data_IF_570221598964
#
_entry.id   IF_570221598964
#
_cell.length_a   1.000
_cell.length_b   1.000
_cell.length_c   1.000
_cell.angle_alpha   90.00
_cell.angle_beta   90.00
_cell.angle_gamma   90.00
#
_symmetry.space_group_name_H-M   'P 1'
#
loop_
_entity.id
_entity.type
_entity.pdbx_description
1 polymer ?
#
# COMPACT_ATOMS: atom_id res chain seq x y z
N UNK A 1 -3.16 -12.58 -8.45
CA UNK A 1 -3.20 -11.43 -7.68
C UNK A 1 -2.42 -10.48 -8.64
N UNK A 2 -1.43 -10.58 -9.58
CA UNK A 2 -0.57 -9.78 -10.42
C UNK A 2 -1.34 -8.90 -11.30
N UNK A 3 -2.80 -9.90 -11.75
CA UNK A 3 -3.14 -8.67 -12.44
C UNK A 3 -4.61 -8.21 -12.14
N UNK A 4 -4.54 -8.66 -10.60
CA UNK A 4 -5.65 -7.62 -9.93
C UNK A 4 -5.09 -5.60 -9.50
N UNK A 5 -3.85 -6.13 -9.44
CA UNK A 5 -2.91 -4.95 -9.49
C UNK A 5 -2.72 -4.37 -10.46
N UNK A 6 -2.79 -5.07 -11.49
CA UNK A 6 -2.53 -4.56 -12.85
C UNK A 6 -3.86 -3.75 -13.41
N UNK A 7 -4.88 -4.21 -13.29
CA UNK A 7 -6.29 -3.44 -13.60
C UNK A 7 -6.79 -2.50 -12.33
N UNK A 8 -6.41 -2.83 -11.56
CA UNK A 8 -6.56 -1.67 -10.55
C UNK A 8 -5.83 -0.41 -11.33
N UNK A 9 -4.65 -0.57 -11.22
CA UNK A 9 -4.03 0.40 -11.84
C UNK A 9 -3.92 1.37 -13.00
N UNK A 10 -4.63 0.39 -14.31
CA UNK A 10 -5.71 0.79 -15.20
C UNK A 10 -7.12 1.40 -15.14
N UNK A 11 -7.23 1.34 -13.83
CA UNK A 11 -8.73 1.66 -13.55
C UNK A 11 -10.02 0.80 -13.34
N UNK A 12 -9.67 -0.42 -13.88
CA UNK A 12 -10.65 -1.84 -13.98
C UNK A 12 -10.77 -2.57 -12.87
N UNK A 13 -11.34 -1.41 -11.95
CA UNK A 13 -11.53 -1.77 -10.57
C UNK A 13 -12.11 -3.03 -10.51
N UNK A 14 -13.30 -3.26 -10.78
CA UNK A 14 -14.28 -4.26 -10.72
C UNK A 14 -13.61 -5.80 -11.31
N UNK A 15 -12.65 -5.66 -12.32
CA UNK A 15 -12.06 -6.50 -12.77
C UNK A 15 -11.26 -6.86 -11.93
N UNK A 16 -10.39 -5.61 -11.35
CA UNK A 16 -9.11 -6.29 -10.14
C UNK A 16 -9.80 -6.90 -9.11
N UNK A 17 -11.01 -6.21 -8.83
CA UNK A 17 -11.60 -7.46 -7.01
C UNK A 17 -12.06 -8.41 -7.87
N UNK A 18 -13.21 -8.71 -8.86
CA UNK A 18 -12.93 -10.21 -9.55
C UNK A 18 -11.44 -11.20 -9.04
N UNK A 19 -10.32 -10.47 -9.66
CA UNK A 19 -9.46 -11.35 -10.06
C UNK A 19 -8.87 -11.31 -8.17
N UNK A 20 -8.92 -10.32 -7.93
CA UNK A 20 -8.47 -10.23 -6.12
C UNK A 20 -9.27 -11.35 -5.53
N UNK A 21 -10.62 -11.50 -5.35
CA UNK A 21 -11.16 -12.60 -4.50
C UNK A 21 -10.77 -13.78 -4.78
N UNK A 22 -10.91 -14.00 -6.18
CA UNK A 22 -10.10 -15.18 -6.98
C UNK A 22 -9.01 -15.63 -6.51
N UNK A 23 -8.29 -15.00 -6.20
CA UNK A 23 -7.15 -15.44 -5.18
C UNK A 23 -7.37 -15.61 -4.28
N UNK A 24 -8.03 -14.71 -3.44
CA UNK A 24 -8.35 -14.95 -1.71
C UNK A 24 -9.34 -16.33 -1.56
N UNK A 25 -10.09 -16.62 -2.29
CA UNK A 25 -10.97 -17.85 -2.40
C UNK A 25 -10.05 -18.98 -2.44
N UNK A 26 -8.80 -19.13 -3.07
CA UNK A 26 -8.21 -20.36 -2.58
C UNK A 26 -7.54 -20.96 -1.46
N UNK A 27 -7.22 -19.86 -0.80
CA UNK A 27 -6.52 -20.12 0.54
C UNK A 27 -7.89 -20.46 1.51
N UNK A 28 -8.76 -19.08 1.59
CA UNK A 28 -9.96 -19.22 2.39
C UNK A 28 -11.19 -20.46 2.02
N UNK A 29 -10.88 -21.59 1.31
CA UNK A 29 -11.49 -22.59 0.73
C UNK A 29 -12.74 -22.23 0.27
N UNK A 30 -13.09 -21.35 -0.12
CA UNK A 30 -14.56 -21.36 -0.97
C UNK A 30 -14.56 -22.24 -1.94
N UNK A 31 -13.65 -22.63 -2.27
CA UNK A 31 -13.48 -23.43 -4.07
C UNK A 31 -13.25 -24.67 -3.30
N UNK A 32 -13.45 -25.21 -2.40
CA UNK A 32 -12.83 -27.20 -2.19
C UNK A 32 -11.16 -26.93 -1.08
N UNK A 33 -11.43 -28.08 -0.69
CA UNK A 33 -10.25 -28.27 0.73
C UNK A 33 -8.35 -28.46 0.09
N UNK A 34 -7.93 -26.80 -0.26
CA UNK A 34 -6.89 -26.71 -1.27
C UNK A 34 -6.07 -26.45 0.50
N UNK A 35 -6.53 -25.45 1.34
CA UNK A 35 -6.06 -25.07 2.65
C UNK A 35 -5.07 -26.61 3.40
N UNK A 36 -5.60 -28.10 3.37
CA UNK A 36 -4.98 -28.95 3.97
C UNK A 36 -3.85 -29.40 3.43
N UNK A 37 -3.56 -29.15 2.16
CA UNK A 37 -2.20 -29.10 1.25
C UNK A 37 -1.31 -27.87 1.61
N UNK A 38 -1.25 -27.20 2.69
CA UNK A 38 -0.95 -26.00 2.98
C UNK A 38 -1.29 -24.89 2.41
N UNK A 39 -0.72 -23.56 2.90
CA UNK A 39 -0.89 -22.04 2.44
C UNK A 39 -0.51 -21.68 0.76
N UNK A 40 -1.17 -21.25 0.06
CA UNK A 40 0.01 -20.17 -0.80
C UNK A 40 0.53 -19.35 -0.71
N UNK A 41 1.62 -19.08 -0.19
CA UNK A 41 2.85 -18.25 0.54
C UNK A 41 3.07 -16.73 -0.53
N UNK A 42 3.32 -17.71 -1.64
CA UNK A 42 3.26 -16.81 -2.88
C UNK A 42 1.72 -15.62 -3.35
N UNK A 43 0.84 -16.31 -3.66
CA UNK A 43 -0.27 -16.23 -3.93
C UNK A 43 -0.79 -14.58 -1.95
N UNK A 44 -0.51 -15.24 -1.22
CA UNK A 44 -1.00 -14.37 0.07
C UNK A 44 0.07 -12.76 -0.26
N UNK A 45 1.24 -13.13 -0.32
CA UNK A 45 2.31 -11.72 -0.71
C UNK A 45 1.98 -11.00 -1.51
N UNK A 46 1.01 -11.57 -2.98
CA UNK A 46 0.40 -10.86 -4.17
C UNK A 46 -0.65 -10.22 -3.86
N UNK A 47 -1.49 -10.71 -2.73
CA UNK A 47 -2.80 -10.13 -2.07
C UNK A 47 -2.40 -9.11 -1.59
N UNK A 48 -1.20 -8.97 -0.86
CA UNK A 48 -0.79 -7.77 -0.33
C UNK A 48 -0.46 -6.53 -1.34
N UNK A 49 0.18 -6.99 -2.16
CA UNK A 49 1.08 -6.34 -2.97
C UNK A 49 -0.51 -5.87 -4.35
N UNK A 50 -1.59 -6.17 -4.45
CA UNK A 50 -2.54 -5.77 -4.79
C UNK A 50 -3.45 -5.02 -4.25
N UNK A 51 -3.73 -5.24 -2.92
CA UNK A 51 -4.44 -3.98 -2.29
C UNK A 51 -3.34 -3.03 -1.80
N UNK A 52 -2.23 -3.12 -1.96
CA UNK A 52 -1.35 -1.45 -1.27
C UNK A 52 -0.84 -0.89 -2.82
N UNK A 53 0.14 -1.63 -3.61
CA UNK A 53 0.56 -1.58 -4.78
C UNK A 53 -0.26 -1.44 -6.11
N UNK A 54 -1.67 -2.04 -5.84
CA UNK A 54 -2.54 -1.77 -7.02
C UNK A 54 -3.67 -1.02 -6.59
N UNK A 55 -4.92 -1.59 -5.59
CA UNK A 55 -6.19 -1.11 -5.08
C UNK A 55 -5.79 0.65 -4.42
N UNK A 56 -4.62 0.74 -2.98
CA UNK A 56 -4.38 1.85 -2.41
C UNK A 56 -3.57 3.21 -3.57
N UNK A 57 -2.99 2.38 -4.60
CA UNK A 57 -1.75 2.89 -5.64
C UNK A 57 -0.99 3.34 -5.11
N UNK A 58 -0.04 3.15 -3.87
CA UNK A 58 0.75 3.48 -3.03
C UNK A 58 2.07 3.03 -4.53
N UNK A 59 2.85 4.35 -4.40
CA UNK A 59 4.64 4.40 -5.54
C UNK A 59 5.13 5.08 -4.73
N UNK A 60 6.53 4.58 -5.24
CA UNK A 60 7.52 5.42 -5.05
C UNK A 60 8.13 5.91 -6.23
N UNK A 61 8.19 7.48 -5.98
CA UNK A 61 8.54 8.06 -7.35
C UNK A 61 9.67 9.08 -6.48
N UNK A 62 10.13 9.90 -7.66
CA UNK A 62 11.21 10.87 -7.38
C UNK A 62 11.25 11.93 -6.11
N UNK A 63 9.87 12.10 -5.77
CA UNK A 63 8.87 13.03 -4.28
C UNK A 63 8.79 11.96 -3.46
N UNK A 64 9.52 10.62 -3.14
CA UNK A 64 9.28 10.17 -2.69
C UNK A 64 7.66 9.10 -2.17
N UNK A 65 7.19 8.81 -1.32
CA UNK A 65 6.12 8.31 -1.54
C UNK A 65 4.38 9.07 -2.13
N UNK A 66 3.95 8.17 -2.54
CA UNK A 66 2.35 9.07 -3.45
C UNK A 66 1.40 7.38 -3.02
N UNK A 67 0.41 8.13 -3.54
CA UNK A 67 -0.60 7.07 -3.38
C UNK A 67 -1.71 7.78 -4.61
N UNK A 68 -2.79 7.05 -4.96
CA UNK A 68 -3.91 7.24 -5.91
C UNK A 68 -4.66 6.16 -5.91
N UNK A 69 -5.52 6.03 -4.85
CA UNK A 69 -6.57 5.09 -4.39
C UNK A 69 -7.51 4.82 -5.69
N UNK A 70 -7.66 3.43 -6.35
CA UNK A 70 -8.87 3.20 -6.90
C UNK A 70 -9.40 1.72 -6.22
N UNK A 71 -10.28 2.15 -4.78
CA UNK A 71 -10.69 0.91 -4.33
C UNK A 71 -12.07 0.72 -5.16
N UNK A 72 -12.14 -0.93 -4.58
CA UNK A 72 -13.16 -1.54 -5.18
C UNK A 72 -14.71 -0.98 -4.71
N UNK A 73 -15.66 -0.72 -5.01
CA UNK A 73 -17.14 0.03 -4.49
C UNK A 73 -17.46 -0.72 -2.99
N UNK A 74 -17.24 -2.52 -2.94
CA UNK A 74 -17.59 -2.74 -1.69
C UNK A 74 -16.79 -2.29 -0.46
N UNK A 75 -15.42 -1.65 -0.51
CA UNK A 75 -14.36 -1.00 0.18
C UNK A 75 -14.82 0.87 0.45
N UNK A 76 -14.91 0.74 1.82
CA UNK A 76 -15.35 2.28 2.19
C UNK A 76 -14.03 2.71 2.27
N UNK A 77 -13.42 1.60 2.47
CA UNK A 77 -11.86 2.65 3.54
C UNK A 77 -10.92 1.72 3.24
N UNK A 78 -9.18 2.19 3.06
CA UNK A 78 -8.14 0.69 3.54
C UNK A 78 -7.37 1.67 4.05
N UNK A 79 -6.92 1.31 4.99
CA UNK A 79 -5.79 1.91 6.05
C UNK A 79 -5.00 0.78 6.43
N UNK A 80 -3.67 1.18 6.24
CA UNK A 80 -2.14 0.54 6.31
C UNK A 80 -1.02 1.19 6.25
N UNK A 81 0.03 1.27 6.71
CA UNK A 81 1.48 1.46 7.24
C UNK A 81 2.42 1.20 6.49
N UNK A 82 3.41 1.90 5.45
CA UNK A 82 4.63 1.37 5.26
C UNK A 82 5.94 2.08 5.82
N UNK A 83 7.37 1.20 5.62
CA UNK A 83 8.19 1.83 6.29
C UNK A 83 9.13 2.60 5.40
N UNK A 84 9.40 3.97 5.46
CA UNK A 84 10.23 4.60 3.86
C UNK A 84 11.48 5.09 4.77
N UNK A 85 12.53 4.97 4.10
CA UNK A 85 13.77 5.21 5.22
C UNK A 85 13.73 5.62 6.44
N UNK A 86 13.34 4.19 7.47
CA UNK A 86 13.10 4.11 8.35
C UNK A 86 12.36 4.29 9.29
N UNK A 87 11.25 5.58 8.65
CA UNK A 87 10.18 5.75 9.26
C UNK A 87 8.58 5.32 8.62
N UNK A 88 8.04 5.30 9.81
CA UNK A 88 6.88 4.55 9.83
C UNK A 88 5.64 5.69 9.31
N UNK A 89 5.30 5.29 8.15
CA UNK A 89 4.25 6.34 7.89
C UNK A 89 2.68 5.87 7.76
N UNK A 90 1.54 6.40 7.64
CA UNK A 90 0.59 5.74 7.83
C UNK A 90 -0.30 6.32 6.98
N UNK A 91 -1.41 5.15 5.85
CA UNK A 91 -2.07 5.96 5.18
C UNK A 91 -3.61 5.47 5.69
N UNK A 92 -4.62 6.36 5.47
CA UNK A 92 -5.73 6.48 5.19
C UNK A 92 -6.85 6.77 4.12
N UNK A 93 -6.83 6.32 3.70
CA UNK A 93 -7.47 6.41 2.06
C UNK A 93 -9.04 5.83 2.00
N UNK A 94 -10.22 6.56 1.52
CA UNK A 94 -11.51 6.51 1.47
C UNK A 94 -11.88 6.19 -0.12
N UNK A 95 -12.89 5.50 -0.07
CA UNK A 95 -12.77 5.35 -1.57
C UNK A 95 -13.75 7.09 -2.15
N UNK A 96 -13.35 7.49 -3.24
CA UNK A 96 -14.38 8.54 -3.45
C UNK A 96 -15.69 8.37 -3.59
N UNK A 97 -16.43 9.63 -3.40
CA UNK A 97 -17.89 9.45 -3.44
C UNK A 97 -18.70 8.83 -5.23
N UNK A 98 -19.07 7.81 -5.09
CA UNK A 98 -19.77 7.11 -6.20
C UNK A 98 -19.85 8.47 -7.11
N UNK A 99 -19.33 8.84 -8.20
CA UNK A 99 -20.43 9.76 -9.07
C UNK A 99 -21.66 9.44 -9.32
N UNK A 100 -22.73 9.95 -9.03
CA UNK A 100 -23.77 9.93 -9.52
C UNK A 100 -23.72 9.82 -11.00
N UNK A 101 -24.51 8.73 -11.92
CA UNK A 101 -24.08 9.20 -13.32
C UNK A 101 -24.80 10.52 -13.95
N UNK A 102 -23.86 11.42 -14.24
CA UNK A 102 -24.15 11.95 -15.63
C UNK A 102 -22.93 12.99 -15.64
N UNK A 103 -22.23 12.97 -16.34
CA UNK A 103 -21.19 14.11 -16.83
C UNK A 103 -20.30 14.70 -16.78
N UNK A 104 -19.83 14.70 -14.98
CA UNK A 104 -18.77 15.44 -14.25
C UNK A 104 -17.36 14.98 -14.79
N UNK A 105 -16.42 15.39 -15.02
CA UNK A 105 -15.13 15.03 -14.67
C UNK A 105 -14.65 14.26 -13.54
N UNK A 106 -14.51 13.31 -13.59
CA UNK A 106 -13.92 12.70 -12.11
C UNK A 106 -12.45 13.36 -11.95
N UNK A 107 -12.44 14.52 -10.68
CA UNK A 107 -11.24 14.77 -10.81
C UNK A 107 -11.06 13.53 -9.30
N UNK A 108 -9.85 13.72 -10.56
CA UNK A 108 -8.12 12.23 -9.69
C UNK A 108 -7.40 13.24 -8.56
N UNK A 109 -7.99 13.17 -7.29
CA UNK A 109 -7.61 13.54 -6.24
C UNK A 109 -5.59 13.66 -6.72
N UNK A 110 -4.69 14.76 -6.40
CA UNK A 110 -3.52 14.90 -6.44
C UNK A 110 -2.70 14.04 -5.86
N UNK A 111 -1.79 13.27 -6.41
CA UNK A 111 -1.07 12.19 -5.52
C UNK A 111 -0.27 13.21 -3.94
N UNK A 112 -1.38 12.38 -2.95
CA UNK A 112 -0.98 12.64 -1.25
C UNK A 112 0.39 12.30 -1.21
N UNK A 113 1.70 13.41 -2.03
CA UNK A 113 2.85 13.15 -1.40
C UNK A 113 3.08 13.31 0.21
N UNK A 114 3.62 11.93 0.29
CA UNK A 114 3.99 11.71 1.93
C UNK A 114 5.42 13.02 2.09
N UNK A 115 5.48 13.73 2.83
CA UNK A 115 6.34 14.59 2.92
C UNK A 115 8.25 13.59 2.98
N UNK A 116 8.94 14.26 1.80
CA UNK A 116 10.56 14.01 2.00
C UNK A 116 10.76 14.27 3.47
N UNK A 117 10.81 13.19 4.15
CA UNK A 117 11.26 13.75 5.88
C UNK A 117 12.72 13.89 5.74
N UNK A 118 12.80 15.14 5.97
CA UNK A 118 14.17 16.12 6.30
C UNK A 118 14.72 14.92 6.91
N UNK A 119 16.30 15.01 6.11
CA UNK A 119 17.07 14.07 6.75
C UNK A 119 17.99 15.04 8.00
N UNK A 120 17.31 14.52 9.29
CA UNK A 120 18.18 14.12 10.76
C UNK A 120 19.12 13.70 10.47
N UNK A 121 20.17 14.69 10.09
CA UNK A 121 21.59 14.30 10.45
C UNK A 121 22.19 14.00 11.59
N UNK A 122 21.88 12.95 12.49
CA UNK A 122 22.52 12.56 13.82
C UNK A 122 24.46 12.68 13.64
N UNK A 123 24.59 13.96 13.86
CA UNK A 123 25.90 14.26 14.75
C UNK A 123 25.96 13.34 15.95
N UNK A 124 26.90 12.62 16.09
CA UNK A 124 27.35 11.88 17.15
C UNK A 124 28.28 12.94 17.66
N UNK A 125 27.59 13.51 19.36
CA UNK A 125 28.84 14.52 20.08
C UNK A 125 30.07 13.13 20.21
N UNK A 126 31.37 14.09 19.75
CA UNK A 126 32.06 13.54 19.95
C UNK A 126 32.96 13.48 21.17
N UNK A 127 33.06 12.24 21.65
CA UNK A 127 33.29 11.52 22.95
C UNK A 127 34.72 12.48 23.21
N UNK A 128 34.65 13.17 24.17
CA UNK A 128 35.70 14.09 24.54
C UNK A 128 35.60 13.64 26.46
N UNK A 129 36.26 12.66 26.37
CA UNK A 129 36.60 12.19 28.10
C UNK A 129 37.66 11.30 27.99
N UNK A 130 38.91 11.02 27.59
CA UNK A 130 40.32 10.66 28.19
C UNK A 130 41.19 11.80 28.80
N UNK A 131 40.86 11.96 30.02
CA UNK A 131 42.09 13.18 30.76
C UNK A 131 41.78 12.94 31.88
N UNK A 132 42.65 12.04 33.01
CA UNK A 132 43.33 12.41 34.59
C UNK A 132 42.42 10.30 34.29
N UNK A 133 43.91 10.00 35.59
CA UNK A 133 45.32 10.16 35.82
C UNK A 133 45.33 9.28 36.98
N UNK A 134 46.34 9.14 37.51
CA UNK A 134 47.29 7.53 38.47
C UNK A 134 46.85 8.19 39.86
N UNK A 135 47.14 7.05 41.09
CA UNK A 135 48.65 6.93 41.13
C UNK A 135 48.70 5.69 40.44
#
# INVERSE_FOLDING_TARGET
>A
PIHAAVAARLGETEKAWKYFRRTCAIDLCETGSYSARGIHIGALGGLWQAAILGFSGLRVGPEGLSVSPRLPSSWGRIRFAARWHGRRQEFHLASPPSPSRKGEPVVVPEPVLAAPAQAVARTEPADRNRSGGAP
#
